data_IF_931145788297
#
_entry.id   IF_931145788297
#
_cell.length_a   1.000
_cell.length_b   1.000
_cell.length_c   1.000
_cell.angle_alpha   90.00
_cell.angle_beta   90.00
_cell.angle_gamma   90.00
#
_symmetry.space_group_name_H-M   'P 1'
#
loop_
_entity.id
_entity.type
_entity.pdbx_description
1 polymer ?
#
# COMPACT_ATOMS: atom_id res chain seq x y z
N UNK A 1 -0.52 -19.36 -6.84
CA UNK A 1 -0.18 -18.60 -7.83
C UNK A 1 1.91 -18.32 -7.85
N UNK A 2 2.37 -17.63 -8.57
CA UNK A 2 4.20 -17.59 -8.02
C UNK A 2 4.33 -15.94 -7.93
N UNK A 3 4.22 -15.22 -6.93
CA UNK A 3 4.13 -13.54 -7.43
C UNK A 3 5.85 -13.06 -7.73
N UNK A 4 5.81 -12.18 -8.77
CA UNK A 4 7.13 -12.13 -9.19
C UNK A 4 7.35 -10.36 -8.77
N UNK A 5 6.06 -9.42 -8.75
CA UNK A 5 6.32 -8.43 -7.76
C UNK A 5 4.88 -7.62 -7.40
N UNK A 6 4.44 -7.04 -6.48
CA UNK A 6 3.47 -6.12 -5.93
C UNK A 6 3.76 -5.16 -5.75
N UNK A 7 3.05 -3.98 -6.84
CA UNK A 7 2.98 -2.93 -6.50
C UNK A 7 1.32 -2.39 -5.75
N UNK A 8 2.02 -0.97 -4.86
CA UNK A 8 0.74 -0.76 -4.27
C UNK A 8 0.81 0.94 -4.12
N UNK A 9 -0.03 1.52 -4.93
CA UNK A 9 -0.13 3.18 -4.38
C UNK A 9 -1.25 2.96 -3.86
N UNK A 10 -0.87 4.22 -2.41
CA UNK A 10 -2.05 4.55 -1.52
C UNK A 10 -2.02 6.24 -1.52
N UNK A 11 -3.13 6.42 -1.94
CA UNK A 11 -3.54 8.26 -1.72
C UNK A 11 -4.74 8.21 -1.23
N UNK A 12 -3.77 9.16 0.07
CA UNK A 12 -4.93 9.63 1.09
C UNK A 12 -6.27 10.54 0.73
N UNK A 13 -6.15 11.31 -0.34
CA UNK A 13 -6.66 12.83 -0.71
C UNK A 13 -7.89 12.10 -0.94
N UNK A 14 -8.68 12.94 -0.21
CA UNK A 14 -10.38 12.71 0.01
C UNK A 14 -11.13 14.00 -0.23
N UNK A 15 -12.58 14.00 0.05
CA UNK A 15 -13.42 15.08 0.18
C UNK A 15 -13.17 15.69 1.38
N UNK A 16 -12.68 16.81 1.46
CA UNK A 16 -12.09 17.55 2.88
C UNK A 16 -11.26 18.86 2.42
N UNK A 17 -10.93 19.35 3.20
CA UNK A 17 -9.61 20.55 3.64
C UNK A 17 -8.50 19.96 2.60
N UNK A 18 -8.45 21.55 1.77
CA UNK A 18 -6.61 20.89 1.11
C UNK A 18 -5.70 20.88 1.96
N UNK A 19 -4.85 19.30 1.60
CA UNK A 19 -4.02 19.38 2.21
C UNK A 19 -2.71 20.59 2.34
N UNK A 20 -1.83 20.79 3.60
CA UNK A 20 -0.80 21.27 3.52
C UNK A 20 0.28 20.90 2.64
N UNK A 21 1.16 21.56 1.91
CA UNK A 21 2.46 21.50 0.80
C UNK A 21 3.25 20.37 1.44
N UNK A 22 3.36 20.00 2.84
CA UNK A 22 4.48 19.35 3.36
C UNK A 22 3.61 17.86 4.13
N UNK A 23 2.10 17.71 4.01
CA UNK A 23 1.27 16.99 4.37
C UNK A 23 1.92 15.28 3.28
N UNK A 24 2.00 14.37 3.58
CA UNK A 24 2.07 13.07 3.09
C UNK A 24 0.82 12.43 2.61
N UNK A 25 0.61 12.49 1.14
CA UNK A 25 -0.56 12.52 0.54
C UNK A 25 -0.64 11.11 -0.11
N UNK A 26 1.09 10.50 -0.51
CA UNK A 26 0.72 9.47 -1.61
C UNK A 26 1.88 8.55 -1.31
N UNK A 27 1.71 7.13 -1.26
CA UNK A 27 3.06 6.55 -1.01
C UNK A 27 2.95 5.30 -2.38
N UNK A 28 4.03 5.09 -2.89
CA UNK A 28 4.84 4.02 -3.99
C UNK A 28 5.19 2.92 -3.16
N UNK A 29 4.44 1.48 -2.77
CA UNK A 29 5.41 0.10 -2.14
C UNK A 29 5.77 -0.41 -3.53
N UNK A 30 7.15 -0.66 -3.51
CA UNK A 30 7.07 -2.36 -4.59
C UNK A 30 7.44 -3.16 -3.89
N UNK A 31 7.24 -4.38 -3.79
CA UNK A 31 7.35 -5.64 -3.02
C UNK A 31 8.31 -6.59 -4.07
N UNK A 32 9.51 -7.35 -4.48
CA UNK A 32 10.13 -8.01 -5.76
C UNK A 32 10.03 -9.12 -4.79
N UNK A 33 9.93 -10.81 -5.43
CA UNK A 33 10.01 -11.59 -4.91
C UNK A 33 11.73 -11.89 -4.39
N UNK A 34 12.79 -11.31 -5.25
CA UNK A 34 13.85 -11.23 -4.05
C UNK A 34 13.66 -10.83 -2.76
N UNK A 35 12.84 -10.22 -2.69
CA UNK A 35 12.97 -9.33 -0.83
C UNK A 35 13.65 -7.63 -1.15
N UNK A 36 13.27 -7.03 -2.38
CA UNK A 36 13.87 -5.97 -2.52
C UNK A 36 12.43 -5.10 -2.71
N UNK A 37 13.13 -4.47 -1.41
CA UNK A 37 11.08 -2.97 -1.38
C UNK A 37 12.10 -1.78 -1.83
N UNK A 38 11.53 -0.94 -2.84
CA UNK A 38 11.15 0.41 -2.91
C UNK A 38 10.08 1.22 -2.44
N UNK A 39 10.10 2.20 -1.72
CA UNK A 39 9.16 3.30 -1.40
C UNK A 39 9.27 4.40 -1.86
N UNK A 40 8.53 5.06 -1.96
CA UNK A 40 8.74 6.83 -2.46
C UNK A 40 7.26 7.40 -1.55
N UNK A 41 7.46 8.12 -0.40
CA UNK A 41 6.29 8.87 0.09
C UNK A 41 6.33 10.13 -1.03
N UNK A 42 5.41 11.30 -1.05
CA UNK A 42 4.93 12.21 -1.99
C UNK A 42 4.19 13.05 -1.14
N UNK A 43 4.37 14.01 -0.89
CA UNK A 43 3.71 15.09 -0.16
C UNK A 43 2.87 16.15 -0.99
N UNK A 44 1.53 16.66 -0.65
CA UNK A 44 0.86 17.30 -1.33
C UNK A 44 1.74 18.67 -2.85
N UNK A 45 2.79 18.74 -1.68
CA UNK A 45 3.47 19.59 -2.47
C UNK A 45 2.58 21.27 -3.31
N UNK A 46 2.65 21.32 -4.71
CA UNK A 46 1.71 22.31 -5.67
C UNK A 46 0.54 21.81 -6.04
N UNK A 47 -0.05 20.30 -5.45
CA UNK A 47 -1.44 20.36 -5.10
C UNK A 47 -1.94 19.50 -6.78
N UNK A 48 -2.76 18.82 -6.64
CA UNK A 48 -3.40 18.82 -8.90
C UNK A 48 -2.74 17.75 -9.29
N UNK A 49 -2.17 16.71 -8.57
CA UNK A 49 -1.11 15.97 -9.37
C UNK A 49 0.20 15.92 -9.16
N UNK A 50 0.58 17.47 -8.86
CA UNK A 50 1.89 17.94 -8.83
C UNK A 50 2.57 17.18 -7.40
N UNK A 51 2.47 16.30 -7.01
CA UNK A 51 2.96 15.71 -6.01
C UNK A 51 4.63 15.59 -5.63
N UNK A 52 5.08 16.10 -4.71
CA UNK A 52 6.37 16.12 -4.37
C UNK A 52 7.48 14.80 -3.92
N UNK A 53 8.60 14.34 -3.97
CA UNK A 53 8.93 13.38 -3.57
C UNK A 53 8.96 13.80 -1.87
N UNK A 54 8.74 13.13 -1.08
CA UNK A 54 9.11 13.76 0.92
C UNK A 54 9.75 12.84 0.96
N UNK A 55 10.21 11.54 1.05
CA UNK A 55 10.68 10.26 1.27
C UNK A 55 10.95 9.29 0.36
N UNK A 56 12.46 8.61 0.22
CA UNK A 56 12.39 7.78 -0.50
C UNK A 56 13.21 6.59 0.00
N UNK A 57 12.54 5.05 0.35
CA UNK A 57 13.85 4.41 0.89
C UNK A 57 14.21 2.88 0.04
N UNK A 58 15.23 2.48 -0.25
CA UNK A 58 15.16 0.93 -0.94
C UNK A 58 16.33 -0.15 0.02
N UNK A 59 15.90 -0.43 0.35
CA UNK A 59 16.58 -1.97 1.20
C UNK A 59 15.80 -3.37 0.77
N UNK A 60 16.34 -4.20 1.44
CA UNK A 60 15.95 -5.74 1.69
C UNK A 60 15.32 -6.17 2.57
N UNK A 61 14.00 -7.24 2.59
CA UNK A 61 13.69 -7.47 3.89
C UNK A 61 14.10 -9.20 3.99
N UNK A 62 14.86 -9.48 3.45
CA UNK A 62 15.20 -11.11 3.04
C UNK A 62 14.29 -12.18 2.73
N UNK A 63 14.24 -13.34 2.60
CA UNK A 63 13.99 -13.94 1.37
C UNK A 63 12.88 -14.71 2.17
N UNK A 64 13.22 -15.01 3.54
CA UNK A 64 11.78 -15.44 5.01
C UNK A 64 10.39 -14.81 4.55
N UNK A 65 10.65 -13.39 5.00
CA UNK A 65 9.43 -12.14 4.67
C UNK A 65 8.77 -12.08 3.84
N UNK A 66 9.83 -12.17 2.77
CA UNK A 66 9.36 -11.67 1.53
C UNK A 66 8.26 -12.96 1.18
N UNK A 67 8.75 -14.21 1.59
CA UNK A 67 8.29 -15.45 0.80
C UNK A 67 6.82 -15.71 1.50
N UNK A 68 6.71 -14.98 2.72
CA UNK A 68 5.20 -15.66 3.73
C UNK A 68 4.46 -14.06 2.80
N UNK A 69 5.16 -12.82 2.99
CA UNK A 69 3.77 -11.74 2.38
C UNK A 69 3.31 -12.32 0.92
N UNK A 70 4.32 -12.84 -0.32
CA UNK A 70 3.87 -13.46 -1.69
C UNK A 70 3.14 -14.17 -1.73
N UNK A 71 2.54 -15.29 -0.48
CA UNK A 71 2.16 -16.23 -0.28
C UNK A 71 0.50 -15.67 0.33
N UNK A 72 0.64 -14.59 0.89
CA UNK A 72 -0.45 -14.17 1.17
C UNK A 72 -1.18 -13.25 -0.13
N UNK A 73 -0.27 -12.43 -0.56
CA UNK A 73 -0.83 -12.13 -2.00
C UNK A 73 -1.47 -12.71 -2.94
N UNK A 74 -1.04 -13.62 -3.16
CA UNK A 74 -0.96 -15.19 -3.75
C UNK A 74 -2.69 -15.43 -3.29
N UNK A 75 -2.68 -15.65 -2.03
CA UNK A 75 -4.09 -16.32 -1.43
C UNK A 75 -5.09 -15.08 -1.88
N UNK A 76 -4.90 -13.72 -1.86
CA UNK A 76 -5.84 -12.94 -2.25
C UNK A 76 -6.05 -12.67 -2.95
N UNK A 77 -5.37 -13.06 -4.25
CA UNK A 77 -5.92 -13.13 -5.77
C UNK A 77 -6.42 -14.33 -5.86
N UNK A 78 -6.98 -15.49 -5.06
CA UNK A 78 -7.54 -16.72 -5.16
C UNK A 78 -8.99 -16.35 -4.66
N UNK A 79 -8.92 -15.37 -4.13
CA UNK A 79 -10.16 -14.90 -2.98
C UNK A 79 -10.96 -14.12 -3.47
N UNK A 80 -12.40 -14.39 -3.09
CA UNK A 80 -13.71 -13.55 -4.17
C UNK A 80 -13.66 -12.32 -3.61
N UNK A 81 -12.75 -11.60 -2.81
CA UNK A 81 -13.43 -10.17 -2.21
C UNK A 81 -13.48 -8.76 -2.90
N UNK A 82 -14.74 -8.50 -2.78
CA UNK A 82 -15.63 -7.58 -3.05
C UNK A 82 -14.60 -5.95 -2.51
N UNK A 83 -13.66 -5.47 -3.30
CA UNK A 83 -13.61 -3.98 -2.64
C UNK A 83 -14.34 -2.79 -3.14
N UNK A 84 -15.05 -2.40 -1.60
CA UNK A 84 -15.51 -1.35 -1.00
C UNK A 84 -15.01 -0.28 -1.71
N UNK A 85 -15.86 0.42 -2.16
CA UNK A 85 -15.95 1.60 -2.52
C UNK A 85 -16.65 3.09 -2.13
N UNK A 86 -16.00 3.67 -1.52
CA UNK A 86 -16.43 4.75 -0.63
C UNK A 86 -16.02 6.24 -1.55
N UNK A 87 -16.53 7.11 -1.88
CA UNK A 87 -16.10 8.44 -2.36
C UNK A 87 -15.69 9.74 -1.52
N UNK A 88 -15.79 9.46 -0.27
CA UNK A 88 -15.04 10.43 0.68
C UNK A 88 -13.83 10.22 1.49
N UNK A 89 -13.74 9.01 1.40
CA UNK A 89 -12.11 8.77 1.69
C UNK A 89 -11.28 8.06 0.22
N UNK A 90 -9.95 8.22 0.62
CA UNK A 90 -8.62 8.36 -0.21
C UNK A 90 -8.75 6.82 -1.01
N UNK A 91 -7.80 6.34 -1.74
CA UNK A 91 -8.39 5.20 -2.78
C UNK A 91 -6.65 4.46 -2.16
N UNK A 92 -6.17 3.53 -2.86
CA UNK A 92 -5.67 2.32 -2.91
C UNK A 92 -5.22 1.64 -4.64
N UNK A 93 -4.72 1.64 -5.32
CA UNK A 93 -4.60 0.70 -6.28
C UNK A 93 -3.44 -0.20 -5.63
N UNK A 94 -3.61 -1.60 -6.22
CA UNK A 94 -2.57 -2.27 -6.14
C UNK A 94 -2.37 -3.44 -7.82
N UNK A 95 -1.36 -3.74 -7.62
CA UNK A 95 -0.80 -4.27 -9.46
C UNK A 95 -0.05 -5.98 -8.66
N UNK A 96 -0.34 -6.52 -8.91
CA UNK A 96 0.44 -8.00 -8.53
C UNK A 96 0.88 -8.81 -10.15
N UNK A 97 1.99 -8.90 -10.73
CA UNK A 97 2.45 -9.35 -11.45
C UNK A 97 3.18 -11.12 -11.22
N UNK A 98 2.69 -11.95 -11.60
CA UNK A 98 2.91 -13.29 -11.47
C UNK A 98 4.31 -13.53 -12.41
N UNK A 99 4.86 -14.80 -12.21
CA UNK A 99 6.17 -15.10 -12.56
C UNK A 99 6.17 -15.58 -14.18
N UNK A 100 5.12 -15.68 -14.52
CA UNK A 100 4.52 -15.30 -16.21
C UNK A 100 4.39 -14.71 -16.92
N UNK A 101 4.50 -13.17 -16.23
CA UNK A 101 4.56 -11.76 -16.76
C UNK A 101 2.88 -11.20 -16.76
N UNK A 102 1.83 -12.26 -16.20
CA UNK A 102 0.63 -11.87 -16.00
C UNK A 102 0.34 -10.62 -14.92
N UNK A 103 -0.21 -9.96 -15.19
CA UNK A 103 -0.78 -8.33 -14.19
C UNK A 103 -2.40 -8.91 -14.06
N UNK A 104 -2.52 -8.36 -12.65
CA UNK A 104 -3.82 -8.97 -11.74
C UNK A 104 -3.63 -6.85 -11.42
N UNK A 105 -5.01 -6.68 -11.11
CA UNK A 105 -5.08 -5.20 -10.44
C UNK A 105 -6.58 -5.32 -10.40
N UNK A 106 -5.94 -4.26 -8.97
CA UNK A 106 -7.22 -4.35 -7.51
C UNK A 106 -7.12 -2.76 -7.23
N UNK A 107 -8.09 -2.54 -6.85
CA UNK A 107 -8.41 -0.94 -6.44
C UNK A 107 -9.45 -1.05 -5.33
N UNK A 108 -9.38 -0.07 -4.13
CA UNK A 108 -10.53 -0.26 -3.13
C UNK A 108 -10.17 1.13 -2.24
N UNK A 109 -11.03 1.53 -1.60
CA UNK A 109 -11.23 2.55 -0.54
C UNK A 109 -9.83 2.32 0.55
N UNK A 110 -9.09 3.33 0.82
CA UNK A 110 -8.61 3.45 2.11
C UNK A 110 -8.71 3.61 3.21
N UNK A 111 -9.27 2.33 3.65
CA UNK A 111 -9.95 2.38 4.51
C UNK A 111 -10.30 0.94 5.68
N UNK A 112 -9.20 0.32 4.97
CA UNK A 112 -8.21 -1.21 5.19
C UNK A 112 -9.68 -2.16 5.13
N UNK A 113 -9.17 -3.65 5.78
CA UNK A 113 -10.40 -4.55 5.98
C UNK A 113 -9.77 -5.26 4.59
N UNK A 114 -8.32 -5.15 4.12
CA UNK A 114 -7.87 -6.17 3.12
C UNK A 114 -7.14 -7.19 3.78
N UNK A 115 -7.82 -8.03 3.43
CA UNK A 115 -7.71 -9.75 4.61
C UNK A 115 -7.60 -10.57 3.77
N UNK A 116 -6.67 -11.85 4.58
CA UNK A 116 -6.35 -13.25 4.03
C UNK A 116 -6.90 -14.09 5.04
N UNK A 117 -8.10 -14.97 5.18
CA UNK A 117 -8.09 -15.57 5.98
C UNK A 117 -8.45 -14.75 7.35
N UNK A 118 -7.90 -14.80 8.48
CA UNK A 118 -7.56 -14.06 9.73
C UNK A 118 -6.53 -12.39 9.82
N UNK A 119 -6.10 -12.91 8.47
CA UNK A 119 -4.49 -12.03 8.61
C UNK A 119 -5.68 -10.78 7.38
N UNK A 120 -4.91 -9.82 8.71
CA UNK A 120 -5.23 -8.16 8.08
C UNK A 120 -3.19 -7.77 7.23
N UNK A 121 -3.82 -7.46 5.86
CA UNK A 121 -2.35 -7.34 5.07
C UNK A 121 -1.96 -6.09 5.62
N UNK A 122 -2.28 -5.25 5.80
CA UNK A 122 -2.20 -3.77 6.51
C UNK A 122 -0.80 -3.93 7.16
N UNK A 123 -1.55 -4.72 8.93
CA UNK A 123 -1.30 -4.53 9.64
C UNK A 123 0.33 -5.53 9.89
N UNK A 124 -0.22 -6.76 8.60
CA UNK A 124 1.06 -7.74 8.63
C UNK A 124 2.05 -6.93 7.82
N UNK A 125 1.82 -6.15 6.55
CA UNK A 125 2.78 -5.14 5.79
C UNK A 125 3.90 -4.24 6.77
N UNK A 126 3.21 -3.18 8.21
CA UNK A 126 3.79 -3.09 8.86
C UNK A 126 4.76 -3.75 9.52
N UNK A 127 4.41 -4.76 9.88
CA UNK A 127 5.33 -5.55 11.15
C UNK A 127 6.14 -6.08 10.17
N UNK A 128 6.60 -6.28 9.00
CA UNK A 128 7.32 -6.80 8.23
C UNK A 128 8.45 -5.70 7.63
N UNK A 129 7.73 -4.40 6.74
CA UNK A 129 8.19 -3.54 6.18
C UNK A 129 8.90 -2.50 6.83
N UNK A 130 10.06 -2.27 7.41
CA UNK A 130 10.44 -1.26 8.78
C UNK A 130 10.25 0.12 8.16
N UNK A 131 9.39 0.51 7.51
CA UNK A 131 8.60 1.85 7.04
C UNK A 131 7.38 2.45 7.90
N UNK A 132 8.13 3.52 8.46
CA UNK A 132 7.36 4.36 9.83
C UNK A 132 6.30 5.21 8.54
N UNK A 133 4.88 5.07 9.08
CA UNK A 133 3.75 5.46 8.71
C UNK A 133 3.38 4.94 7.47
N UNK A 134 3.55 3.44 7.49
CA UNK A 134 3.08 2.95 5.64
C UNK A 134 1.70 2.87 5.51
N UNK A 135 1.21 3.56 4.66
CA UNK A 135 -0.63 3.14 4.19
C UNK A 135 -1.07 2.22 3.95
N UNK A 136 -0.52 1.32 2.89
CA UNK A 136 -1.00 0.02 1.99
C UNK A 136 -2.27 0.13 1.92
N UNK A 137 -3.51 -0.25 2.98
CA UNK A 137 -4.57 0.11 2.71
C UNK A 137 -5.59 0.63 3.50
N UNK A 138 -4.83 1.51 4.72
CA UNK A 138 -5.55 2.03 5.70
C UNK A 138 -4.61 3.19 5.47
N UNK A 139 -5.15 4.65 5.80
CA UNK A 139 -4.19 6.13 6.41
C UNK A 139 -3.68 5.49 7.94
N UNK A 140 -2.99 6.27 8.32
CA UNK A 140 -2.41 6.36 9.72
C UNK A 140 -3.27 6.83 10.51
N UNK A 141 -4.83 7.49 9.78
CA UNK A 141 -5.50 8.80 10.13
C UNK A 141 -5.82 8.27 11.38
N UNK A 142 -5.40 7.46 12.78
CA UNK A 142 -5.72 6.75 13.75
C UNK A 142 -4.62 7.21 14.61
N UNK A 143 -3.90 8.37 15.16
CA UNK A 143 -3.51 8.89 16.60
C UNK A 143 -3.25 10.07 16.52
N UNK A 144 -4.03 11.22 16.64
CA UNK A 144 -3.54 12.19 16.77
C UNK A 144 -5.09 12.85 17.63
N UNK A 145 -5.71 11.82 18.36
CA UNK A 145 -6.64 12.59 19.42
C UNK A 145 -6.75 11.69 20.53
N UNK A 146 -5.47 11.54 20.91
CA UNK A 146 -5.45 11.34 22.25
C UNK A 146 -4.38 11.43 23.38
N UNK A 147 -4.56 13.20 23.76
CA UNK A 147 -3.70 13.86 24.71
C UNK A 147 -4.31 14.50 25.24
#
# INVERSE_FOLDING_TARGET
MQIQTVRIISNNICFGPEPLPDDEVEQHLTISASGRIWFTGYKYGNGFGQFEISRKQQFNIGKSAVKEILELFSQYIESDQLTYYATDIGTWEMKITDTDGKSHNFKGALCGGVTVGDTDLTYYLREQIPIQNLFVFEDNLVDLNED
#
